data_IF_560445852809
#
_entry.id   IF_560445852809
#
_cell.length_a   1.000
_cell.length_b   1.000
_cell.length_c   1.000
_cell.angle_alpha   90.00
_cell.angle_beta   90.00
_cell.angle_gamma   90.00
#
_symmetry.space_group_name_H-M   'P 1'
#
loop_
_entity.id
_entity.type
_entity.pdbx_description
1 polymer ?
#
# COMPACT_ATOMS: atom_id res chain seq x y z
N UNK A 1 0.90 -34.41 -18.98
CA UNK A 1 0.51 -33.44 -19.45
C UNK A 1 0.31 -31.95 -19.02
N UNK A 2 -0.14 -32.26 -17.71
CA UNK A 2 -0.41 -31.16 -16.51
C UNK A 2 0.27 -30.47 -15.59
N UNK A 3 1.32 -31.09 -15.47
CA UNK A 3 2.56 -30.71 -14.57
C UNK A 3 3.38 -28.98 -14.89
N UNK A 4 3.77 -29.17 -16.35
CA UNK A 4 4.58 -27.98 -16.90
C UNK A 4 3.73 -26.89 -16.61
N UNK A 5 2.30 -26.37 -17.20
CA UNK A 5 1.27 -25.40 -16.73
C UNK A 5 1.48 -24.75 -15.06
N UNK A 6 1.87 -25.80 -14.13
CA UNK A 6 1.67 -25.08 -12.53
C UNK A 6 3.00 -24.80 -12.03
N UNK A 7 4.22 -25.15 -13.10
CA UNK A 7 5.60 -24.47 -12.43
C UNK A 7 5.39 -22.70 -12.95
N UNK A 8 5.19 -22.81 -14.23
CA UNK A 8 5.31 -21.32 -15.13
C UNK A 8 4.89 -20.22 -13.99
N UNK A 9 3.92 -20.40 -13.64
CA UNK A 9 3.31 -19.18 -12.58
C UNK A 9 3.82 -18.79 -11.63
N UNK A 10 4.57 -20.02 -10.85
CA UNK A 10 5.27 -19.59 -9.49
C UNK A 10 6.66 -18.89 -9.49
N UNK A 11 7.64 -19.75 -10.41
CA UNK A 11 8.46 -19.10 -10.61
C UNK A 11 8.36 -17.62 -10.93
N UNK A 12 7.31 -17.42 -11.35
CA UNK A 12 7.64 -15.81 -12.18
C UNK A 12 7.31 -14.50 -11.04
N UNK A 13 6.41 -15.29 -9.77
CA UNK A 13 7.10 -14.52 -8.56
C UNK A 13 7.55 -14.59 -7.55
N UNK A 14 8.84 -14.93 -7.86
CA UNK A 14 9.63 -15.12 -6.87
C UNK A 14 10.90 -14.67 -7.08
N UNK A 15 11.15 -13.54 -7.66
CA UNK A 15 12.56 -12.40 -8.20
C UNK A 15 11.74 -11.42 -8.72
N UNK A 16 10.13 -10.72 -8.36
CA UNK A 16 9.70 -9.80 -8.64
C UNK A 16 10.76 -8.27 -7.72
N UNK A 17 11.15 -7.46 -8.28
CA UNK A 17 11.48 -6.46 -7.46
C UNK A 17 10.37 -5.37 -6.69
N UNK A 18 10.93 -5.14 -5.71
CA UNK A 18 10.04 -4.09 -4.47
C UNK A 18 10.06 -2.70 -5.23
N UNK A 19 8.98 -2.43 -5.60
CA UNK A 19 9.55 -1.49 -6.19
C UNK A 19 8.70 0.09 -5.00
N UNK A 20 8.19 -0.16 -4.18
CA UNK A 20 7.77 0.71 -2.93
C UNK A 20 7.15 -0.55 -1.47
N UNK A 21 7.92 -0.18 -0.70
CA UNK A 21 7.94 -0.53 0.50
C UNK A 21 7.19 0.30 1.52
N UNK A 22 5.98 0.37 1.97
CA UNK A 22 5.89 1.29 3.01
C UNK A 22 5.03 0.62 4.55
N UNK A 23 6.10 0.94 5.19
CA UNK A 23 6.44 0.19 6.72
C UNK A 23 5.85 1.29 7.31
N UNK A 24 4.47 1.08 8.96
CA UNK A 24 4.18 1.75 9.13
C UNK A 24 3.60 3.01 9.29
N UNK A 25 2.96 3.37 8.26
CA UNK A 25 2.52 4.98 7.67
C UNK A 25 1.07 5.00 8.48
N UNK A 26 1.78 6.12 8.95
CA UNK A 26 0.49 6.94 10.40
C UNK A 26 0.70 8.27 9.44
N UNK A 27 -0.25 8.84 9.63
CA UNK A 27 -0.75 10.06 8.97
C UNK A 27 -1.54 10.56 10.45
N UNK A 28 -1.47 11.67 10.92
CA UNK A 28 -2.05 12.91 11.87
C UNK A 28 -2.77 14.00 11.00
N UNK A 29 -3.81 14.49 11.66
CA UNK A 29 -4.12 16.30 11.17
C UNK A 29 -4.08 16.45 12.51
N UNK A 30 -3.40 17.52 12.37
CA UNK A 30 -3.57 18.75 13.76
C UNK A 30 -5.20 19.68 13.85
N UNK A 31 -5.77 19.30 14.95
CA UNK A 31 -6.89 20.31 14.70
C UNK A 31 -7.27 20.83 15.98
N UNK A 32 -7.79 22.05 16.17
CA UNK A 32 -8.16 22.78 17.64
C UNK A 32 -8.50 21.62 18.81
N UNK A 33 -9.02 20.66 18.38
CA UNK A 33 -9.95 19.57 19.77
C UNK A 33 -8.64 18.51 19.49
N UNK A 34 -7.38 18.50 18.92
CA UNK A 34 -6.96 17.48 19.34
C UNK A 34 -6.17 17.18 17.93
N UNK A 35 -5.38 15.95 17.69
CA UNK A 35 -4.43 15.92 16.70
C UNK A 35 -5.57 13.92 16.31
N UNK A 36 -5.86 14.06 14.93
CA UNK A 36 -6.47 12.99 14.35
C UNK A 36 -5.87 11.97 13.75
N UNK A 37 -5.71 10.81 13.66
CA UNK A 37 -5.01 9.70 13.12
C UNK A 37 -6.03 9.36 12.24
N UNK A 38 -5.17 9.65 11.36
CA UNK A 38 -6.28 9.28 9.68
C UNK A 38 -5.67 8.31 9.20
N UNK A 39 -4.77 7.94 9.14
CA UNK A 39 -4.22 6.66 9.08
C UNK A 39 -3.25 6.02 9.78
N UNK A 40 -3.76 4.58 10.28
CA UNK A 40 -2.95 3.99 11.53
C UNK A 40 -2.21 2.77 11.12
N UNK A 41 -0.95 2.57 10.66
CA UNK A 41 0.12 1.96 10.97
C UNK A 41 -0.26 0.66 9.80
N UNK A 42 -0.44 1.85 8.42
CA UNK A 42 -0.46 0.72 7.38
C UNK A 42 0.75 0.05 6.68
N UNK A 43 0.76 -1.07 6.04
CA UNK A 43 1.87 -1.77 5.53
C UNK A 43 1.88 -2.60 4.59
N UNK A 44 2.63 -2.45 3.88
CA UNK A 44 2.38 -3.24 2.48
C UNK A 44 3.64 -3.01 1.44
N UNK A 45 3.41 -4.03 0.59
CA UNK A 45 5.22 -3.61 -0.52
C UNK A 45 4.47 -3.58 -2.03
N UNK A 46 4.86 -2.75 -2.59
CA UNK A 46 4.16 -2.76 -4.15
C UNK A 46 5.31 -3.39 -4.90
N UNK A 47 5.45 -4.58 -5.45
CA UNK A 47 5.95 -5.09 -6.97
C UNK A 47 6.16 -4.72 -8.03
N UNK A 48 7.06 -4.72 -8.97
CA UNK A 48 7.20 -4.53 -10.47
C UNK A 48 5.92 -4.87 -11.23
N UNK A 49 5.68 -4.57 -12.15
CA UNK A 49 4.40 -4.77 -12.57
C UNK A 49 3.28 -4.99 -11.92
N UNK A 50 2.69 -4.60 -10.85
CA UNK A 50 1.83 -5.23 -9.87
C UNK A 50 1.24 -3.51 -9.91
N UNK A 51 -0.68 -3.83 -10.48
CA UNK A 51 -0.99 -2.24 -9.78
C UNK A 51 -2.13 -2.91 -8.35
N UNK A 52 -1.77 -1.97 -7.48
CA UNK A 52 -1.97 -1.75 -6.27
C UNK A 52 -4.00 -1.10 -6.13
N UNK A 53 -4.88 -1.62 -5.59
CA UNK A 53 -6.00 -0.91 -5.64
C UNK A 53 -6.55 -0.73 -4.16
N UNK A 54 -6.48 0.93 -3.60
CA UNK A 54 -6.97 1.16 -2.40
C UNK A 54 -9.03 1.04 -2.57
N UNK A 55 -9.09 0.63 -1.49
CA UNK A 55 -11.09 0.49 -1.10
C UNK A 55 -11.58 0.33 -0.33
N UNK A 56 -12.37 0.95 0.05
CA UNK A 56 -12.98 1.84 1.21
C UNK A 56 -14.00 2.49 1.33
N UNK A 57 -14.59 2.74 2.20
CA UNK A 57 -15.87 3.66 2.36
C UNK A 57 -15.30 4.86 2.44
N UNK A 58 -16.48 6.20 2.19
CA UNK A 58 -15.83 7.66 2.17
C UNK A 58 -15.56 7.79 3.46
N UNK A 59 -14.60 8.23 3.47
CA UNK A 59 -13.77 8.78 4.57
C UNK A 59 -12.58 8.28 5.29
N UNK A 60 -12.44 6.72 5.09
CA UNK A 60 -11.68 5.50 5.68
C UNK A 60 -10.27 5.36 5.56
N UNK A 61 -9.67 6.87 5.27
CA UNK A 61 -8.48 7.37 4.87
C UNK A 61 -7.71 6.99 3.32
N UNK A 62 -7.95 6.75 2.69
CA UNK A 62 -7.43 6.19 0.73
C UNK A 62 -6.45 7.30 0.41
N UNK A 63 -7.46 8.20 0.06
CA UNK A 63 -6.97 9.61 -0.14
C UNK A 63 -5.95 10.11 0.59
N UNK A 64 -5.62 9.91 2.14
CA UNK A 64 -4.95 9.91 3.29
C UNK A 64 -3.70 9.86 3.05
N UNK A 65 -3.66 8.21 2.74
CA UNK A 65 -2.59 7.41 2.45
C UNK A 65 -1.68 7.38 1.55
N UNK A 66 -2.61 7.60 0.82
CA UNK A 66 -1.72 8.09 -1.25
C UNK A 66 -1.33 9.51 -0.68
N UNK A 67 -1.81 10.67 -0.30
CA UNK A 67 -0.69 11.49 -0.12
C UNK A 67 0.29 11.34 0.74
N UNK A 68 0.06 10.88 2.38
CA UNK A 68 1.52 10.15 2.68
C UNK A 68 2.15 9.56 2.30
N UNK A 69 2.13 8.42 1.10
CA UNK A 69 3.11 7.99 0.43
C UNK A 69 3.48 8.98 -0.48
N UNK A 70 3.16 9.91 -0.95
CA UNK A 70 4.10 10.64 -2.22
C UNK A 70 4.61 11.68 -1.29
N UNK A 71 4.56 12.04 0.12
CA UNK A 71 4.98 13.14 0.73
C UNK A 71 4.63 14.28 0.59
N UNK A 72 2.96 14.59 0.55
CA UNK A 72 2.19 15.52 -0.31
C UNK A 72 2.10 16.33 1.07
N UNK A 73 1.49 15.96 2.29
CA UNK A 73 1.18 16.25 3.26
C UNK A 73 2.15 16.25 4.13
N UNK A 74 2.74 17.54 5.38
CA UNK A 74 3.35 18.01 6.22
C UNK A 74 3.02 17.75 7.55
#
# INVERSE_FOLDING_TARGET
MSEAIRKSTAETYENKEVVLDVKDLRVYYETPKGDVLAVDGIHFKLYEGETLGLVGESGCGKSTAAMGILQLIT
#
